data_IF_645061736013
#
_entry.id   IF_645061736013
#
_cell.length_a   1.000
_cell.length_b   1.000
_cell.length_c   1.000
_cell.angle_alpha   90.00
_cell.angle_beta   90.00
_cell.angle_gamma   90.00
#
_symmetry.space_group_name_H-M   'P 1'
#
loop_
_entity.id
_entity.type
_entity.pdbx_description
1 polymer ?
#
# COMPACT_ATOMS: atom_id res chain seq x y z
N UNK A 1 37.30 -23.81 -37.13
CA UNK A 1 38.48 -24.37 -35.78
C UNK A 1 37.40 -23.53 -34.42
N UNK A 2 36.50 -24.02 -33.52
CA UNK A 2 35.41 -24.24 -32.63
C UNK A 2 35.50 -23.28 -31.59
N UNK A 3 35.00 -21.63 -31.70
CA UNK A 3 34.82 -21.33 -30.99
C UNK A 3 34.36 -22.01 -28.82
N UNK A 4 35.32 -22.59 -28.08
CA UNK A 4 35.22 -23.17 -26.57
C UNK A 4 34.39 -22.38 -26.07
N UNK A 5 34.63 -20.91 -26.06
CA UNK A 5 34.93 -20.42 -24.67
C UNK A 5 33.31 -19.71 -24.24
N UNK A 6 32.08 -20.59 -24.90
CA UNK A 6 30.60 -19.62 -24.97
C UNK A 6 29.78 -20.63 -23.79
N UNK A 7 30.52 -21.73 -23.44
CA UNK A 7 30.04 -23.58 -22.90
C UNK A 7 30.65 -23.49 -21.33
N UNK A 8 29.31 -23.47 -20.81
CA UNK A 8 30.23 -24.35 -18.93
C UNK A 8 30.68 -25.05 -18.76
N UNK A 9 31.91 -25.42 -18.69
CA UNK A 9 32.91 -26.62 -18.22
C UNK A 9 31.89 -27.46 -17.49
N UNK A 10 30.84 -26.92 -16.35
CA UNK A 10 30.56 -27.69 -15.51
C UNK A 10 28.78 -28.33 -15.51
N UNK A 11 28.79 -27.92 -16.57
CA UNK A 11 27.01 -28.24 -16.80
C UNK A 11 26.72 -28.72 -18.70
N UNK A 12 27.84 -28.43 -19.45
CA UNK A 12 28.04 -28.26 -20.92
C UNK A 12 26.31 -27.59 -21.07
N UNK A 13 26.17 -26.49 -20.97
CA UNK A 13 25.06 -25.64 -21.55
C UNK A 13 26.31 -24.28 -21.33
N UNK A 14 25.21 -23.28 -22.43
CA UNK A 14 25.83 -22.19 -22.60
C UNK A 14 25.35 -21.08 -21.71
N UNK A 15 26.78 -20.49 -21.35
CA UNK A 15 26.60 -19.26 -20.03
C UNK A 15 25.51 -19.00 -20.05
N UNK A 16 25.09 -17.92 -21.48
CA UNK A 16 23.86 -17.07 -20.54
C UNK A 16 22.52 -17.77 -20.24
N UNK A 17 22.55 -19.23 -20.29
CA UNK A 17 21.15 -20.23 -19.62
C UNK A 17 21.85 -20.96 -18.38
N UNK A 18 23.45 -21.03 -18.38
CA UNK A 18 24.21 -21.81 -17.11
C UNK A 18 24.05 -21.10 -15.96
N UNK A 19 23.32 -21.68 -14.31
CA UNK A 19 23.23 -21.08 -13.30
C UNK A 19 24.60 -20.91 -12.60
N UNK A 20 25.92 -21.29 -13.44
CA UNK A 20 27.00 -21.08 -13.20
C UNK A 20 27.99 -20.03 -14.28
N UNK A 21 27.43 -19.67 -15.26
CA UNK A 21 27.40 -18.46 -16.17
C UNK A 21 27.01 -17.03 -15.97
N UNK A 22 25.79 -16.72 -15.38
CA UNK A 22 24.84 -15.59 -15.45
C UNK A 22 25.50 -14.47 -14.14
N UNK A 23 26.68 -13.69 -14.41
CA UNK A 23 26.79 -12.99 -13.04
C UNK A 23 25.47 -12.04 -13.03
N UNK A 24 24.55 -11.74 -12.14
CA UNK A 24 23.40 -10.76 -11.92
C UNK A 24 23.84 -9.89 -12.67
N UNK A 25 22.71 -9.22 -13.42
CA UNK A 25 22.92 -7.97 -14.32
C UNK A 25 23.32 -6.87 -13.11
N UNK A 26 24.35 -5.48 -13.63
CA UNK A 26 24.54 -4.77 -13.07
C UNK A 26 23.32 -3.93 -12.25
N UNK A 27 23.02 -3.34 -11.11
CA UNK A 27 21.93 -2.78 -10.76
C UNK A 27 21.59 -1.85 -11.87
N UNK A 28 20.76 -1.09 -12.26
CA UNK A 28 20.21 -0.08 -12.85
C UNK A 28 20.94 1.02 -12.38
N UNK A 29 21.34 1.50 -13.08
CA UNK A 29 21.62 3.07 -12.85
C UNK A 29 20.48 3.98 -12.34
N UNK A 30 21.04 4.97 -11.07
CA UNK A 30 19.40 5.87 -10.54
C UNK A 30 19.49 6.06 -12.06
N UNK A 31 18.02 6.25 -12.73
CA UNK A 31 17.22 7.20 -13.35
C UNK A 31 16.97 8.89 -12.84
N UNK A 32 17.85 10.11 -13.48
CA UNK A 32 17.30 11.16 -12.92
C UNK A 32 16.24 11.23 -12.68
N UNK A 33 15.29 11.37 -11.31
CA UNK A 33 14.34 11.50 -10.96
C UNK A 33 13.80 13.16 -11.42
N UNK A 34 13.68 13.46 -12.85
CA UNK A 34 13.11 14.84 -13.10
C UNK A 34 11.74 15.28 -12.47
N UNK A 35 11.93 15.38 -11.29
CA UNK A 35 10.77 16.07 -10.43
C UNK A 35 10.27 17.41 -10.95
N UNK A 36 9.13 17.67 -11.69
CA UNK A 36 8.75 18.82 -11.84
C UNK A 36 8.57 19.85 -11.03
N UNK A 37 9.50 20.64 -10.35
CA UNK A 37 9.22 21.42 -9.51
C UNK A 37 8.12 22.39 -9.33
N UNK A 38 7.24 22.07 -9.11
CA UNK A 38 5.98 23.29 -9.12
C UNK A 38 6.62 24.22 -8.27
N UNK A 39 7.21 25.17 -9.23
CA UNK A 39 6.64 26.66 -8.95
C UNK A 39 5.54 27.30 -8.84
N UNK A 40 5.21 27.49 -7.06
CA UNK A 40 4.41 27.86 -6.37
C UNK A 40 4.85 29.23 -6.81
N UNK A 41 4.44 30.05 -7.84
CA UNK A 41 3.95 31.30 -7.91
C UNK A 41 3.05 31.82 -6.24
N UNK A 42 4.00 32.35 -5.38
CA UNK A 42 3.03 33.42 -4.53
C UNK A 42 2.48 34.57 -5.32
N UNK A 43 0.95 34.34 -5.54
CA UNK A 43 0.74 35.75 -6.17
C UNK A 43 0.27 36.71 -4.20
N UNK A 44 0.60 37.72 -4.41
CA UNK A 44 0.62 38.57 -3.03
C UNK A 44 -0.91 38.70 -2.90
N UNK A 45 -1.55 37.94 -1.75
CA UNK A 45 -2.59 37.97 -0.99
C UNK A 45 -3.06 39.78 -1.20
N UNK A 46 -3.75 40.15 -2.13
CA UNK A 46 -4.55 41.67 -2.06
C UNK A 46 -5.02 41.57 -0.45
N UNK A 47 -5.14 42.08 0.89
CA UNK A 47 -6.50 42.00 1.67
C UNK A 47 -7.54 42.90 1.33
N UNK A 48 -8.75 41.94 1.19
CA UNK A 48 -10.13 42.87 0.97
C UNK A 48 -10.61 41.95 0.26
N UNK A 49 -10.77 40.81 -0.11
CA UNK A 49 -11.59 40.14 -1.15
C UNK A 49 -12.18 39.20 0.02
N UNK A 50 -13.55 39.15 0.34
CA UNK A 50 -14.45 38.74 1.32
C UNK A 50 -14.19 36.90 1.00
N UNK A 51 -13.77 36.01 0.64
CA UNK A 51 -13.84 34.51 0.79
C UNK A 51 -14.87 34.13 0.35
N UNK A 52 -15.47 33.79 -0.57
CA UNK A 52 -16.91 32.67 -0.46
C UNK A 52 -16.72 31.37 0.07
N UNK A 53 -17.66 31.17 1.04
CA UNK A 53 -17.18 30.30 2.07
C UNK A 53 -16.78 29.12 0.99
N UNK A 54 -16.30 27.81 1.43
CA UNK A 54 -16.19 26.76 0.18
C UNK A 54 -17.47 25.95 0.03
N UNK A 55 -17.30 25.14 -1.35
CA UNK A 55 -18.55 24.73 -1.59
C UNK A 55 -18.67 23.20 -1.00
N UNK A 56 -20.01 23.01 -0.23
CA UNK A 56 -19.77 21.78 0.41
C UNK A 56 -19.44 20.01 0.19
N UNK A 57 -17.80 20.12 1.03
CA UNK A 57 -17.52 18.64 0.48
C UNK A 57 -18.36 17.46 0.06
N UNK A 58 -18.29 17.49 -1.03
CA UNK A 58 -19.05 16.09 -1.87
C UNK A 58 -19.24 14.96 -1.02
N UNK A 59 -20.41 14.50 -0.98
CA UNK A 59 -20.09 13.37 0.59
C UNK A 59 -18.73 12.11 -0.34
N UNK A 60 -18.09 11.57 0.31
CA UNK A 60 -17.26 10.87 -0.06
C UNK A 60 -17.76 9.24 -0.37
N UNK A 61 -17.33 8.62 -1.53
CA UNK A 61 -17.74 7.41 -2.01
C UNK A 61 -17.56 6.07 -1.35
N UNK A 62 -16.45 6.26 -0.19
CA UNK A 62 -15.93 5.22 0.41
C UNK A 62 -15.50 5.67 1.95
N UNK A 63 -15.61 4.78 2.67
CA UNK A 63 -15.31 4.82 3.99
C UNK A 63 -13.22 5.15 3.87
N UNK A 64 -13.13 6.41 4.57
CA UNK A 64 -12.01 6.71 4.48
C UNK A 64 -11.52 5.72 5.62
N UNK A 65 -9.88 5.64 5.05
CA UNK A 65 -9.03 4.89 6.10
C UNK A 65 -9.08 4.83 8.15
N UNK A 66 -9.41 6.55 7.91
CA UNK A 66 -8.90 6.72 9.38
C UNK A 66 -10.58 6.43 10.24
N UNK A 67 -11.43 5.98 9.54
CA UNK A 67 -12.92 5.69 9.90
C UNK A 67 -12.67 3.83 10.06
N UNK A 68 -12.02 3.24 9.37
CA UNK A 68 -11.42 1.94 10.02
C UNK A 68 -10.71 1.92 11.46
N UNK A 69 -9.87 2.42 11.36
CA UNK A 69 -8.46 2.54 12.32
C UNK A 69 -9.53 1.96 13.61
N UNK A 70 -10.14 2.43 14.25
CA UNK A 70 -11.14 1.80 15.50
C UNK A 70 -11.16 0.73 15.48
N UNK A 71 -11.98 0.35 14.35
CA UNK A 71 -12.77 -1.09 13.96
C UNK A 71 -11.32 -2.29 14.36
N UNK A 72 -10.15 -2.11 13.37
CA UNK A 72 -8.61 -2.88 13.71
C UNK A 72 -8.45 -3.12 14.77
N UNK A 73 -8.41 -1.83 15.69
CA UNK A 73 -8.16 -2.26 16.80
C UNK A 73 -9.02 -2.98 18.00
N UNK A 74 -10.80 -2.64 17.78
CA UNK A 74 -11.44 -3.51 18.72
C UNK A 74 -11.66 -5.11 18.67
N UNK A 75 -11.44 -5.11 16.87
CA UNK A 75 -11.35 -6.66 16.33
C UNK A 75 -10.08 -7.67 16.73
N UNK A 76 -8.83 -6.70 16.58
CA UNK A 76 -7.63 -7.51 17.28
C UNK A 76 -7.40 -7.60 18.65
N UNK A 77 -8.38 -6.29 19.68
CA UNK A 77 -8.73 -6.75 21.36
C UNK A 77 -9.82 -8.24 21.26
N UNK A 78 -10.69 -7.89 20.26
CA UNK A 78 -11.78 -8.79 20.39
C UNK A 78 -11.26 -10.76 20.19
N UNK A 79 -9.71 -10.46 19.27
CA UNK A 79 -8.97 -11.79 19.08
C UNK A 79 -7.97 -12.17 20.04
N UNK A 80 -7.68 -11.27 21.28
CA UNK A 80 -6.60 -11.17 21.96
C UNK A 80 -5.31 -10.65 21.41
N UNK A 81 -5.97 -9.85 20.82
CA UNK A 81 -4.18 -8.85 20.57
C UNK A 81 -3.77 -8.98 19.66
N UNK A 82 -3.58 -10.14 18.99
CA UNK A 82 -2.68 -10.91 18.04
C UNK A 82 -3.29 -11.51 17.00
N UNK A 83 -3.22 -11.55 15.86
CA UNK A 83 -4.56 -12.50 14.76
C UNK A 83 -3.95 -12.26 13.32
N UNK A 84 -3.86 -12.85 12.08
CA UNK A 84 -4.07 -12.96 10.81
C UNK A 84 -4.59 -12.28 10.12
N UNK A 85 -3.96 -11.49 9.40
CA UNK A 85 -4.32 -10.25 8.65
C UNK A 85 -5.56 -10.66 8.11
N UNK A 86 -5.72 -11.26 7.54
CA UNK A 86 -7.16 -11.73 6.98
C UNK A 86 -8.44 -12.03 7.59
N UNK A 87 -7.99 -12.64 8.96
CA UNK A 87 -8.56 -13.12 10.07
C UNK A 87 -9.65 -11.66 10.87
N UNK A 88 -8.44 -10.80 10.71
CA UNK A 88 -8.75 -9.58 10.79
C UNK A 88 -9.52 -8.58 9.69
N UNK A 89 -9.36 -8.76 8.78
CA UNK A 89 -9.95 -8.35 7.48
C UNK A 89 -11.39 -9.03 7.57
N UNK A 90 -11.68 -10.03 7.91
CA UNK A 90 -12.80 -10.87 7.80
C UNK A 90 -13.59 -10.34 8.85
N UNK A 91 -13.28 -10.20 9.93
CA UNK A 91 -14.10 -9.84 10.80
C UNK A 91 -14.00 -8.12 11.06
N UNK A 92 -13.22 -7.65 10.63
CA UNK A 92 -13.86 -6.11 10.55
C UNK A 92 -14.61 -5.98 9.00
N UNK A 93 -14.78 -6.39 8.23
CA UNK A 93 -15.83 -7.15 7.08
C UNK A 93 -17.39 -7.04 7.47
N UNK A 94 -17.19 -8.04 8.45
CA UNK A 94 -18.38 -8.52 9.14
C UNK A 94 -19.43 -7.26 9.83
N UNK A 95 -18.14 -6.84 10.87
CA UNK A 95 -18.60 -6.11 11.57
C UNK A 95 -18.89 -4.62 10.95
N UNK A 96 -18.42 -4.09 9.88
CA UNK A 96 -18.99 -2.85 8.98
C UNK A 96 -19.82 -2.99 7.67
N UNK A 97 -20.47 -4.30 7.54
CA UNK A 97 -21.15 -5.17 6.51
C UNK A 97 -22.08 -3.61 6.10
N UNK A 98 -22.70 -3.40 7.12
CA UNK A 98 -24.10 -2.49 6.98
C UNK A 98 -23.54 -0.75 7.14
N UNK A 99 -22.36 -0.72 7.27
CA UNK A 99 -21.95 0.63 7.69
C UNK A 99 -21.40 0.96 5.97
N UNK A 100 -20.85 -0.03 5.37
CA UNK A 100 -20.05 0.27 4.43
C UNK A 100 -20.93 1.26 3.44
N UNK A 101 -20.21 1.93 2.92
CA UNK A 101 -20.96 3.03 1.64
C UNK A 101 -20.89 2.14 0.41
N UNK A 102 -21.62 2.40 -0.78
CA UNK A 102 -21.69 1.35 -2.01
C UNK A 102 -20.44 1.19 -2.57
N UNK A 103 -19.42 2.47 -2.92
CA UNK A 103 -18.56 2.19 -2.93
C UNK A 103 -16.94 1.39 -2.58
N UNK A 104 -17.31 1.39 -1.05
CA UNK A 104 -16.20 0.63 -0.10
C UNK A 104 -16.75 -1.47 -1.27
N UNK A 105 -17.89 -1.59 -1.62
CA UNK A 105 -17.85 -2.77 -2.00
C UNK A 105 -17.48 -2.82 -3.61
N UNK A 106 -17.09 -2.00 -4.27
CA UNK A 106 -16.67 -1.95 -5.31
C UNK A 106 -15.23 -2.35 -5.51
N UNK A 107 -15.10 -3.41 -6.28
CA UNK A 107 -13.31 -3.53 -7.10
C UNK A 107 -12.68 -2.71 -7.40
N UNK A 108 -11.33 -2.48 -6.99
CA UNK A 108 -10.13 -1.53 -7.22
C UNK A 108 -9.66 -2.34 -8.74
N UNK A 109 -8.91 -1.47 -9.71
CA UNK A 109 -8.21 -2.05 -10.94
C UNK A 109 -7.36 -3.62 -10.69
N UNK A 110 -7.09 -4.16 -9.10
CA UNK A 110 -6.56 -4.86 -9.12
C UNK A 110 -7.28 -6.36 -8.74
N UNK A 111 -8.47 -5.66 -9.08
CA UNK A 111 -10.09 -6.72 -8.68
C UNK A 111 -10.58 -6.90 -7.15
N UNK A 112 -9.30 -6.64 -5.65
CA UNK A 112 -9.73 -6.37 -4.87
C UNK A 112 -11.11 -5.14 -4.38
N UNK A 113 -11.77 -5.50 -3.21
CA UNK A 113 -12.66 -4.19 -2.75
C UNK A 113 -11.95 -3.45 -2.11
N UNK A 114 -12.48 -2.21 -2.63
CA UNK A 114 -11.85 -0.55 -2.19
C UNK A 114 -11.84 -1.18 -0.38
N UNK A 115 -12.62 -1.47 0.83
CA UNK A 115 -12.51 -1.38 1.67
C UNK A 115 -11.63 -2.15 2.42
N UNK A 116 -10.99 -3.29 1.49
CA UNK A 116 -10.11 -4.21 2.07
C UNK A 116 -8.53 -3.33 1.76
N UNK A 117 -8.40 -2.86 0.78
CA UNK A 117 -7.37 -1.89 0.72
C UNK A 117 -7.15 -0.30 1.51
N UNK A 118 -8.62 0.05 1.71
CA UNK A 118 -8.40 1.04 2.96
C UNK A 118 -8.19 0.56 4.21
N UNK A 119 -8.55 -0.58 4.77
CA UNK A 119 -8.11 -1.38 5.90
C UNK A 119 -6.43 -1.63 5.97
N UNK A 120 -5.54 -2.16 4.57
CA UNK A 120 -4.25 -1.76 5.05
C UNK A 120 -3.66 -0.92 4.94
N UNK A 121 -4.89 0.69 4.55
CA UNK A 121 -4.14 1.60 4.96
C UNK A 121 -4.44 2.33 5.82
N UNK A 122 -5.41 1.73 6.85
CA UNK A 122 -5.73 2.00 8.53
C UNK A 122 -5.02 0.77 8.82
N UNK A 123 -4.28 0.04 8.68
CA UNK A 123 -3.49 -0.54 9.69
C UNK A 123 -1.73 0.13 8.90
N UNK A 124 -1.49 0.16 8.13
CA UNK A 124 -0.35 1.14 8.07
C UNK A 124 -0.38 2.48 8.77
N UNK A 125 -1.38 3.49 8.97
CA UNK A 125 -1.70 4.82 10.37
C UNK A 125 -1.58 4.16 11.38
N UNK A 126 -2.34 3.20 11.54
CA UNK A 126 -1.75 2.38 13.22
C UNK A 126 -0.40 2.05 13.50
N UNK A 127 -0.17 1.91 12.48
CA UNK A 127 1.39 1.38 13.15
C UNK A 127 2.43 2.61 12.94
N UNK A 128 2.05 3.45 12.55
CA UNK A 128 2.88 4.63 11.91
C UNK A 128 3.00 5.53 13.25
N UNK A 129 1.03 5.29 14.14
CA UNK A 129 1.16 6.10 15.33
C UNK A 129 1.53 4.68 16.40
N UNK A 130 2.40 4.20 16.49
CA UNK A 130 3.22 2.93 17.34
C UNK A 130 1.25 2.38 17.88
N UNK A 131 0.42 2.18 17.64
CA UNK A 131 -0.64 1.42 18.05
C UNK A 131 -0.89 -0.43 17.57
N UNK A 132 -0.18 -0.53 16.31
CA UNK A 132 0.11 -1.88 16.05
C UNK A 132 1.12 -1.70 15.58
N UNK A 133 1.96 -3.53 15.58
CA UNK A 133 3.15 -3.86 15.13
C UNK A 133 2.31 -5.26 14.06
N UNK A 134 3.37 -5.26 13.24
CA UNK A 134 3.63 -6.77 12.26
C UNK A 134 4.68 -7.68 12.80
N UNK A 135 4.61 -8.41 13.30
CA UNK A 135 5.77 -8.99 13.44
C UNK A 135 6.22 -10.26 12.69
N UNK A 136 5.62 -10.66 11.99
CA UNK A 136 5.34 -11.11 10.48
C UNK A 136 4.65 -10.99 9.60
N UNK A 137 4.77 -11.15 8.19
CA UNK A 137 4.29 -11.05 6.92
C UNK A 137 3.06 -11.72 7.29
N UNK A 138 1.59 -10.75 7.04
CA UNK A 138 0.46 -11.56 7.27
C UNK A 138 0.38 -11.93 8.99
N UNK A 139 0.43 -11.14 10.17
CA UNK A 139 -0.01 -10.84 11.32
C UNK A 139 -0.02 -9.68 11.96
N UNK A 140 -0.96 -9.52 12.47
CA UNK A 140 -0.87 -7.84 13.29
C UNK A 140 -1.06 -8.35 14.68
N UNK A 141 -0.72 -7.00 15.38
CA UNK A 141 -0.43 -7.61 17.11
C UNK A 141 -0.24 -6.10 17.09
N UNK A 142 -1.54 -5.82 18.46
CA UNK A 142 -1.54 -4.47 19.49
C UNK A 142 -0.40 -4.25 19.73
N UNK A 143 0.22 -3.10 20.55
CA UNK A 143 1.28 -2.68 20.99
C UNK A 143 1.17 -2.72 22.26
#
# INVERSE_FOLDING_TARGET
MSTIDDYCEHCDLPLSTCVHGNPPAPPPEPAPKASPVRTTRTTARVPGSSAKPPPPARARRHTPAADLEPHVLAVLEDLGGEAAAEDVMVAVGERMADVFRPGDQEKGPTGELRWRTACRTARKNLADQGLLVAPSPGVWRLT
#
